data_IF_905274994650
#
_entry.id   IF_905274994650
#
_cell.length_a   1.000
_cell.length_b   1.000
_cell.length_c   1.000
_cell.angle_alpha   90.00
_cell.angle_beta   90.00
_cell.angle_gamma   90.00
#
_symmetry.space_group_name_H-M   'P 1'
#
loop_
_entity.id
_entity.type
_entity.pdbx_description
1 polymer ?
#
# COMPACT_ATOMS: atom_id res chain seq x y z
N UNK A 1 6.87 8.71 -9.91
CA UNK A 1 6.71 9.08 -8.80
C UNK A 1 5.28 8.51 -8.40
N UNK A 2 5.16 8.33 -7.28
CA UNK A 2 3.41 7.38 -6.82
C UNK A 2 2.89 8.94 -6.14
N UNK A 3 1.78 9.43 -6.74
CA UNK A 3 1.22 10.24 -6.13
C UNK A 3 0.33 9.99 -4.93
N UNK A 4 0.49 10.46 -4.02
CA UNK A 4 0.13 10.15 -2.51
C UNK A 4 -1.21 11.00 -2.45
N UNK A 5 -2.31 10.62 -2.79
CA UNK A 5 -3.36 11.58 -2.93
C UNK A 5 -4.34 11.54 -1.69
N UNK A 6 -3.71 12.40 -1.08
CA UNK A 6 -4.59 12.60 0.53
C UNK A 6 -5.37 13.40 0.62
N UNK A 7 -5.97 14.03 -0.41
CA UNK A 7 -7.13 15.22 -0.37
C UNK A 7 -7.63 15.23 -1.05
N UNK A 8 -8.37 13.60 -1.72
CA UNK A 8 -9.41 13.42 -2.73
C UNK A 8 -10.86 13.88 -1.62
N UNK A 9 -11.66 14.97 -2.04
CA UNK A 9 -12.73 14.63 -1.25
C UNK A 9 -14.15 13.06 -1.67
N UNK A 10 -13.60 12.79 -2.88
CA UNK A 10 -14.27 11.20 -3.21
C UNK A 10 -13.85 10.26 -2.53
N UNK A 11 -13.86 10.28 -1.14
CA UNK A 11 -13.31 9.20 0.14
C UNK A 11 -13.95 8.04 -0.52
N UNK A 12 -13.13 7.15 -1.21
CA UNK A 12 -13.50 5.98 -1.34
C UNK A 12 -14.52 5.42 -2.58
N UNK A 13 -14.65 6.21 -3.45
CA UNK A 13 -15.43 5.59 -4.74
C UNK A 13 -14.12 5.60 -5.71
N UNK A 14 -14.54 4.19 -6.52
CA UNK A 14 -14.00 3.81 -7.11
C UNK A 14 -13.53 5.00 -8.30
N UNK A 15 -12.59 5.50 -8.97
CA UNK A 15 -11.64 6.46 -10.20
C UNK A 15 -12.34 5.88 -11.59
N UNK A 16 -13.37 6.33 -12.13
CA UNK A 16 -13.79 5.05 -13.09
C UNK A 16 -12.76 5.30 -14.28
N UNK A 17 -12.01 5.83 -14.27
CA UNK A 17 -10.95 5.63 -15.09
C UNK A 17 -9.47 4.70 -14.95
N UNK A 18 -9.29 4.17 -13.43
CA UNK A 18 -8.05 3.25 -13.02
C UNK A 18 -9.01 1.96 -13.34
N UNK A 19 -8.59 0.89 -14.23
CA UNK A 19 -9.27 -0.32 -14.69
C UNK A 19 -8.43 -1.00 -13.12
N UNK A 20 -7.92 -0.82 -12.74
CA UNK A 20 -7.13 -2.08 -11.34
C UNK A 20 -6.99 -1.27 -10.67
N UNK A 21 -7.88 -2.12 -8.96
CA UNK A 21 -8.16 -1.58 -8.27
C UNK A 21 -7.67 -2.80 -7.00
N UNK A 22 -7.08 -2.85 -6.04
CA UNK A 22 -5.97 -3.20 -5.26
C UNK A 22 -6.83 -3.27 -3.78
N UNK A 23 -7.21 -3.69 -3.01
CA UNK A 23 -7.72 -3.34 -1.85
C UNK A 23 -6.08 -4.41 -0.64
N UNK A 24 -6.24 -3.62 0.36
CA UNK A 24 -5.03 -3.98 1.16
C UNK A 24 -6.10 -3.73 2.42
N UNK A 25 -5.38 -4.79 3.30
CA UNK A 25 -6.23 -4.81 5.25
C UNK A 25 -4.98 -5.72 5.81
N UNK A 26 -4.83 -5.18 7.39
CA UNK A 26 -4.23 -5.64 8.19
C UNK A 26 -5.15 -6.18 9.67
N UNK A 27 -5.02 -7.50 9.90
CA UNK A 27 -5.59 -7.96 11.20
C UNK A 27 -4.54 -8.55 12.16
N UNK A 28 -5.15 -8.27 13.01
CA UNK A 28 -4.49 -8.89 14.19
C UNK A 28 -5.92 -9.20 15.55
N UNK A 29 -5.66 -10.32 16.16
CA UNK A 29 -6.35 -10.89 17.30
C UNK A 29 -5.63 -11.73 18.12
N UNK A 30 -5.63 -11.18 19.36
CA UNK A 30 -4.22 -12.25 20.04
C UNK A 30 -3.16 -11.78 19.40
N UNK A 31 -2.25 -13.41 18.82
CA UNK A 31 -0.94 -13.78 19.10
C UNK A 31 -1.56 -14.15 16.80
N UNK A 32 -2.58 -14.40 16.68
CA UNK A 32 -3.19 -14.12 15.40
C UNK A 32 -2.82 -12.65 14.47
N UNK A 33 -1.90 -12.89 13.40
CA UNK A 33 -1.88 -11.32 12.88
C UNK A 33 -1.12 -11.98 11.57
N UNK A 34 -2.03 -11.06 10.71
CA UNK A 34 -2.29 -11.34 8.74
C UNK A 34 -2.60 -10.31 8.28
N UNK A 35 -2.00 -10.34 7.03
CA UNK A 35 -2.51 -8.67 5.74
C UNK A 35 -3.24 -9.83 4.79
N UNK A 36 -4.33 -9.06 4.06
CA UNK A 36 -5.14 -9.19 3.35
C UNK A 36 -4.78 -8.51 1.84
N UNK A 37 -4.79 -9.24 1.03
CA UNK A 37 -4.45 -8.91 -0.53
C UNK A 37 -5.93 -9.14 -1.52
N UNK A 38 -6.94 -8.26 -2.04
CA UNK A 38 -7.75 -8.65 -3.19
C UNK A 38 -7.23 -7.76 -4.62
N UNK A 39 -7.52 -8.41 -5.44
CA UNK A 39 -7.54 -7.33 -6.67
C UNK A 39 -9.11 -7.54 -7.73
N UNK A 40 -9.01 -6.38 -8.13
CA UNK A 40 -10.06 -6.18 -9.29
C UNK A 40 -9.96 -5.55 -10.35
N UNK A 41 -10.42 -6.06 -12.08
CA UNK A 41 -10.54 -5.47 -12.65
C UNK A 41 -11.89 -5.08 -13.20
N UNK A 42 -11.62 -3.44 -13.47
CA UNK A 42 -12.66 -2.89 -13.45
C UNK A 42 -14.31 -3.45 -12.99
N UNK A 43 -13.68 -3.25 -11.90
CA UNK A 43 -15.19 -3.59 -10.61
C UNK A 43 -15.59 -5.03 -10.44
N UNK A 44 -14.96 -6.21 -11.27
CA UNK A 44 -14.87 -7.59 -11.13
C UNK A 44 -13.82 -7.94 -10.24
N UNK A 45 -13.88 -8.72 -9.64
CA UNK A 45 -12.97 -10.03 -8.61
C UNK A 45 -12.45 -10.31 -10.28
N UNK A 46 -10.80 -10.48 -10.33
CA UNK A 46 -9.91 -10.42 -11.16
C UNK A 46 -9.82 -12.11 -10.53
N UNK A 47 -9.85 -13.17 -11.24
CA UNK A 47 -9.41 -14.34 -11.19
C UNK A 47 -9.67 -15.04 -9.95
N UNK A 48 -9.99 -14.58 -9.50
CA UNK A 48 -10.52 -15.02 -8.05
C UNK A 48 -9.03 -14.50 -7.03
N UNK A 49 -8.23 -13.72 -7.52
CA UNK A 49 -7.48 -13.27 -6.58
C UNK A 49 -7.99 -12.43 -5.39
N UNK A 50 -7.79 -13.27 -3.98
CA UNK A 50 -7.87 -12.65 -2.33
C UNK A 50 -6.83 -13.83 -2.05
N UNK A 51 -5.90 -13.18 -1.35
CA UNK A 51 -4.67 -13.45 -0.67
C UNK A 51 -4.44 -13.20 0.68
N UNK A 52 -4.02 -13.86 1.61
CA UNK A 52 -4.10 -14.11 3.17
C UNK A 52 -2.69 -14.50 3.19
N UNK A 53 -2.05 -13.40 4.19
CA UNK A 53 -0.94 -13.81 4.58
C UNK A 53 -0.50 -14.17 5.94
N UNK A 54 -0.13 -15.15 6.56
CA UNK A 54 0.37 -14.98 7.92
C UNK A 54 1.48 -14.41 8.58
N UNK A 55 1.41 -13.78 9.35
CA UNK A 55 2.67 -12.81 9.98
C UNK A 55 2.61 -13.15 11.69
N UNK A 56 3.71 -13.18 11.83
CA UNK A 56 4.09 -13.59 13.26
C UNK A 56 3.68 -12.39 13.85
N UNK A 57 3.34 -13.30 15.74
CA UNK A 57 2.32 -12.66 16.65
C UNK A 57 2.93 -11.11 17.11
N UNK A 58 4.30 -10.90 17.11
CA UNK A 58 4.97 -9.41 17.31
C UNK A 58 4.59 -8.67 16.69
N UNK A 59 4.20 -8.66 15.47
CA UNK A 59 3.77 -7.84 14.37
C UNK A 59 2.41 -7.11 14.66
N UNK A 60 2.67 -5.36 14.94
CA UNK A 60 1.38 -4.64 15.29
C UNK A 60 0.63 -4.57 13.82
N UNK A 61 -0.91 -4.09 13.50
CA UNK A 61 -1.62 -3.54 12.95
C UNK A 61 -1.11 -2.90 12.10
N UNK A 62 -0.13 -2.02 12.26
CA UNK A 62 0.78 -0.89 11.22
C UNK A 62 1.57 -1.74 10.90
N UNK A 63 2.03 -2.49 11.05
CA UNK A 63 3.02 -3.31 10.41
C UNK A 63 2.32 -4.82 9.31
N UNK A 64 1.13 -5.13 10.12
CA UNK A 64 0.41 -5.56 8.83
C UNK A 64 -0.19 -5.19 7.75
N UNK A 65 -0.89 -3.76 8.10
CA UNK A 65 -1.09 -2.79 7.29
C UNK A 65 -0.32 -2.18 6.09
N UNK A 66 1.00 -2.32 6.28
CA UNK A 66 1.76 -1.83 5.60
C UNK A 66 2.56 -3.26 4.84
N UNK A 67 2.75 -4.27 5.38
CA UNK A 67 2.76 -5.40 4.70
C UNK A 67 1.93 -5.24 3.42
N UNK A 68 0.49 -5.59 4.01
CA UNK A 68 -0.67 -5.77 2.79
C UNK A 68 0.03 -4.81 1.83
N UNK A 69 0.19 -3.54 1.58
CA UNK A 69 0.65 -2.42 0.63
C UNK A 69 1.62 -2.94 0.04
N UNK A 70 2.93 -3.29 0.79
CA UNK A 70 3.61 -4.31 0.09
C UNK A 70 3.97 -5.30 -0.47
N UNK A 71 2.60 -6.53 -0.34
CA UNK A 71 2.33 -7.51 -1.19
C UNK A 71 1.27 -6.49 -2.48
N UNK A 72 0.94 -5.49 -2.67
CA UNK A 72 0.19 -4.86 -3.79
C UNK A 72 0.80 -4.54 -4.76
N UNK A 73 2.25 -4.13 -4.35
CA UNK A 73 3.23 -3.65 -4.94
C UNK A 73 4.34 -4.79 -5.32
N UNK A 74 4.21 -5.58 -4.94
CA UNK A 74 5.02 -6.86 -5.34
C UNK A 74 3.87 -7.81 -6.29
N UNK A 75 3.00 -7.96 -6.30
CA UNK A 75 1.96 -8.29 -6.72
C UNK A 75 1.55 -7.65 -8.58
N UNK A 76 1.86 -6.05 -8.56
CA UNK A 76 1.67 -5.21 -9.66
C UNK A 76 2.71 -5.95 -10.22
N UNK A 77 4.03 -5.57 -9.74
CA UNK A 77 5.55 -6.14 -10.29
C UNK A 77 5.76 -7.62 -10.76
N UNK A 78 5.14 -8.36 -10.19
CA UNK A 78 4.67 -9.19 -10.63
C UNK A 78 4.15 -9.60 -12.02
N UNK A 79 2.74 -8.78 -12.18
CA UNK A 79 1.71 -8.67 -13.06
C UNK A 79 1.79 -7.37 -13.87
N UNK A 80 3.19 -6.96 -14.09
CA UNK A 80 3.47 -5.72 -15.00
C UNK A 80 3.07 -6.25 -16.36
N UNK A 81 3.10 -7.40 -16.76
CA UNK A 81 2.58 -7.84 -18.64
C UNK A 81 1.39 -8.12 -19.10
N UNK A 82 0.32 -8.37 -17.59
CA UNK A 82 -1.14 -8.15 -17.83
C UNK A 82 -1.82 -7.03 -17.42
N UNK A 83 -0.99 -6.48 -16.38
CA UNK A 83 -1.84 -4.61 -14.99
C UNK A 83 -1.34 -3.67 -16.69
N UNK A 84 -2.37 -3.55 -17.18
CA UNK A 84 -2.21 -2.37 -18.24
C UNK A 84 -2.87 -1.17 -18.22
N UNK A 85 -2.43 0.19 -17.39
CA UNK A 85 -3.20 1.47 -17.67
C UNK A 85 -3.02 1.55 -16.00
N UNK A 86 -3.57 2.53 -15.27
CA UNK A 86 -3.13 3.10 -14.14
C UNK A 86 -4.25 2.11 -13.00
N UNK A 87 -3.41 2.15 -11.64
CA UNK A 87 -3.56 0.89 -10.97
C UNK A 87 -3.90 1.76 -9.31
N UNK A 88 -5.05 1.73 -8.58
CA UNK A 88 -5.31 2.27 -7.65
C UNK A 88 -5.17 1.14 -6.35
N UNK A 89 -4.31 1.79 -5.19
CA UNK A 89 -4.67 1.09 -4.25
C UNK A 89 -5.13 1.30 -2.88
N UNK A 90 -6.36 1.00 -2.44
CA UNK A 90 -7.32 1.21 -1.25
C UNK A 90 -6.50 0.68 0.27
N UNK A 91 -6.50 1.26 0.96
CA UNK A 91 -5.95 1.00 2.21
C UNK A 91 -6.81 1.94 3.38
N UNK A 92 -7.60 1.34 4.57
CA UNK A 92 -8.17 2.22 5.70
C UNK A 92 -7.22 2.66 6.62
N UNK A 93 -5.83 2.35 6.34
CA UNK A 93 -4.57 2.71 7.40
C UNK A 93 -4.15 3.99 7.24
N UNK A 94 -4.50 5.27 8.00
CA UNK A 94 -4.09 6.24 7.49
C UNK A 94 -2.67 6.23 8.17
N UNK A 95 -2.43 5.30 9.36
CA UNK A 95 -0.97 5.23 9.40
C UNK A 95 0.30 4.97 8.66
N UNK A 96 -0.52 4.02 7.73
CA UNK A 96 0.61 3.23 6.85
C UNK A 96 0.87 4.04 5.75
N UNK A 97 -0.02 5.33 4.83
CA UNK A 97 0.07 6.01 4.08
C UNK A 97 1.04 7.17 4.46
N UNK A 98 0.61 7.52 6.07
CA UNK A 98 1.89 8.68 6.48
C UNK A 98 3.24 8.67 6.37
N UNK A 99 3.29 7.13 7.12
CA UNK A 99 4.63 6.56 7.18
C UNK A 99 4.94 6.16 5.71
N UNK A 100 4.36 5.75 4.55
CA UNK A 100 4.47 5.59 3.26
C UNK A 100 4.98 7.42 3.14
N UNK A 101 4.49 8.20 3.05
CA UNK A 101 4.83 9.50 2.60
C UNK A 101 5.82 10.03 3.18
N UNK A 102 6.21 9.85 4.33
CA UNK A 102 7.14 10.44 5.17
C UNK A 102 8.75 9.96 4.57
N UNK A 103 9.39 11.15 4.22
CA UNK A 103 10.44 11.30 3.74
C UNK A 103 11.95 10.75 4.47
N UNK A 104 11.76 10.66 6.03
CA UNK A 104 12.36 10.21 6.60
C UNK A 104 11.81 8.93 7.68
N UNK A 105 11.98 7.85 6.12
CA UNK A 105 11.86 6.74 7.10
C UNK A 105 12.45 6.10 7.53
N UNK A 106 12.15 5.17 8.83
CA UNK A 106 12.62 4.96 9.79
C UNK A 106 12.56 3.32 9.73
N UNK A 107 11.36 2.89 9.17
CA UNK A 107 11.09 1.36 9.28
C UNK A 107 11.69 0.78 8.34
N UNK A 108 12.38 -0.49 7.77
CA UNK A 108 12.81 -1.49 7.11
C UNK A 108 11.50 -1.45 6.05
N UNK A 109 10.80 -2.20 6.85
CA UNK A 109 9.35 -2.61 5.97
C UNK A 109 8.84 -1.58 5.33
N UNK A 110 9.22 -0.66 5.80
CA UNK A 110 8.33 0.75 4.95
C UNK A 110 9.34 1.60 3.99
N UNK A 111 10.69 1.84 4.09
CA UNK A 111 11.97 1.51 2.84
C UNK A 111 11.58 0.92 1.89
N UNK A 112 10.99 -0.54 2.16
CA UNK A 112 11.20 -1.59 1.22
C UNK A 112 9.89 -1.57 0.51
N UNK A 113 9.03 -1.17 1.29
CA UNK A 113 7.75 -1.14 0.77
C UNK A 113 7.68 -0.07 -0.27
N UNK A 114 7.97 1.52 -0.05
CA UNK A 114 8.38 2.35 -0.75
C UNK A 114 8.83 2.39 -2.14
N UNK A 115 10.09 1.58 -2.04
CA UNK A 115 11.22 0.93 -3.23
C UNK A 115 10.43 0.16 -4.12
N UNK A 116 9.67 -0.60 -3.47
CA UNK A 116 8.33 -1.46 -4.34
C UNK A 116 7.39 -0.77 -5.34
N UNK A 117 6.70 0.51 -4.16
CA UNK A 117 5.77 0.96 -5.25
C UNK A 117 6.76 2.07 -5.98
N UNK A 118 7.56 2.53 -5.94
CA UNK A 118 8.10 3.25 -7.00
C UNK A 118 8.99 2.16 -8.33
N UNK A 119 9.40 0.74 -8.04
CA UNK A 119 9.48 0.22 -8.91
C UNK A 119 8.06 -0.27 -9.58
N UNK A 120 6.90 -0.70 -8.95
CA UNK A 120 5.47 -0.77 -9.36
C UNK A 120 4.92 0.24 -10.39
N UNK A 121 5.04 1.52 -9.73
CA UNK A 121 4.91 2.36 -10.91
C UNK A 121 5.72 3.25 -12.21
N UNK A 122 6.85 2.77 -12.01
CA UNK A 122 7.78 2.18 -13.26
C UNK A 122 7.88 1.13 -14.14
N UNK A 123 6.80 0.55 -14.13
CA UNK A 123 6.20 -0.92 -14.76
C UNK A 123 5.87 -0.48 -16.37
N UNK A 124 6.37 -1.51 -17.29
CA UNK A 124 6.62 -1.07 -18.40
C UNK A 124 5.16 -1.00 -19.03
N UNK A 125 4.08 -1.54 -18.69
CA UNK A 125 2.35 -1.21 -18.79
C UNK A 125 1.41 -0.59 -17.87
N UNK A 126 2.55 -0.45 -16.29
CA UNK A 126 1.78 0.66 -15.74
C UNK A 126 1.58 2.02 -15.57
N UNK A 127 1.03 2.59 -15.47
CA UNK A 127 0.82 4.26 -16.42
C UNK A 127 1.51 4.76 -14.98
N UNK A 128 0.17 4.31 -13.83
CA UNK A 128 0.67 5.11 -12.74
C UNK A 128 -0.19 4.00 -11.78
N UNK A 129 0.56 4.02 -10.38
CA UNK A 129 0.01 3.74 -8.44
C UNK A 129 -0.25 4.42 -7.84
N UNK A 130 -1.96 4.56 -7.88
CA UNK A 130 -2.29 5.84 -6.47
C UNK A 130 -2.55 5.11 -4.86
N UNK A 131 -2.05 5.42 -4.38
CA UNK A 131 -2.04 5.00 -2.89
C UNK A 131 -3.42 5.57 -2.06
N UNK A 132 -4.54 4.51 -2.12
CA UNK A 132 -5.89 5.97 -1.68
C UNK A 132 -6.03 5.12 -0.25
N UNK A 133 -6.31 6.14 0.49
CA UNK A 133 -7.07 5.75 2.14
C UNK A 133 -8.44 5.68 1.76
N UNK A 134 -9.20 5.19 2.18
CA UNK A 134 -10.92 4.84 2.35
C UNK A 134 -10.95 4.65 3.63
N UNK A 135 -12.41 4.97 4.18
CA UNK A 135 -13.13 4.69 5.45
C UNK A 135 -12.94 3.28 5.56
N UNK A 136 -12.52 2.88 6.84
CA UNK A 136 -12.84 1.39 7.19
C UNK A 136 -14.30 1.63 7.64
N UNK A 137 -14.68 0.21 7.44
CA UNK A 137 -16.34 -0.33 7.41
C UNK A 137 -17.38 0.77 6.96
N UNK A 138 -17.30 1.44 5.54
CA UNK A 138 -17.87 2.38 5.07
C UNK A 138 -18.83 1.17 3.96
N UNK A 139 -18.69 -0.01 4.04
CA UNK A 139 -19.96 -0.46 2.91
C UNK A 139 -18.99 -0.95 1.66
N UNK A 140 -17.14 -0.60 1.77
CA UNK A 140 -16.32 -1.29 0.96
C UNK A 140 -16.17 -2.76 0.48
N UNK A 141 -17.28 -3.31 -0.72
CA UNK A 141 -16.95 -4.90 -0.65
C UNK A 141 -15.82 -5.19 -0.65
N UNK A 142 -14.60 -4.16 -1.37
CA UNK A 142 -13.10 -4.64 -1.92
C UNK A 142 -12.26 -4.53 -0.18
N UNK A 143 -12.73 -3.65 0.47
CA UNK A 143 -12.12 -3.66 1.74
C UNK A 143 -12.66 -4.50 2.46
N UNK A 144 -13.68 -5.00 2.61
CA UNK A 144 -14.47 -6.02 3.60
C UNK A 144 -13.70 -7.14 3.31
N UNK A 145 -13.44 -7.66 2.08
CA UNK A 145 -13.45 -8.86 1.30
C UNK A 145 -11.51 -8.90 1.69
N UNK A 146 -10.47 -7.90 1.30
CA UNK A 146 -9.32 -7.84 1.72
C UNK A 146 -9.48 -7.94 3.81
N UNK A 147 -10.26 -7.12 4.47
CA UNK A 147 -10.51 -7.91 6.12
C UNK A 147 -10.82 -8.98 6.36
N UNK A 148 -11.37 -9.72 5.54
CA UNK A 148 -11.74 -11.38 5.28
C UNK A 148 -10.24 -12.38 5.13
N UNK A 149 -10.03 -11.44 3.92
CA UNK A 149 -8.51 -12.32 3.49
C UNK A 149 -7.88 -12.38 4.73
N UNK A 150 -6.92 -10.89 5.36
CA UNK A 150 -6.11 -10.81 6.08
C UNK A 150 -6.37 -11.50 7.39
N UNK A 151 -7.85 -11.61 8.08
CA UNK A 151 -8.26 -12.61 9.28
C UNK A 151 -8.00 -14.09 8.63
N UNK A 152 -8.36 -14.35 7.60
CA UNK A 152 -8.05 -15.85 6.95
C UNK A 152 -6.50 -16.53 6.48
N UNK A 153 -5.80 -15.58 6.75
CA UNK A 153 -4.02 -15.54 6.57
C UNK A 153 -3.43 -15.35 7.76
N UNK A 154 -4.20 -14.96 8.59
CA UNK A 154 -3.96 -14.64 10.61
C UNK A 154 -3.50 -16.40 10.95
N UNK A 155 -5.08 -17.22 10.35
CA UNK A 155 -5.53 -18.06 10.86
C UNK A 155 -4.53 -19.67 10.48
N UNK A 156 -4.08 -19.53 9.29
CA UNK A 156 -3.78 -20.02 8.24
C UNK A 156 -2.15 -20.23 8.51
N UNK A 157 -1.74 -21.16 8.94
CA UNK A 157 -0.13 -21.51 9.65
C UNK A 157 -0.22 -22.31 8.08
N UNK A 158 0.47 -21.16 6.95
CA UNK A 158 0.72 -21.63 5.68
C UNK A 158 2.51 -21.84 5.67
N UNK A 159 2.68 -23.04 5.47
CA UNK A 159 4.02 -24.01 5.01
C UNK A 159 4.79 -22.89 4.00
N UNK A 160 4.98 -21.67 4.34
CA UNK A 160 5.43 -20.69 3.07
C UNK A 160 6.36 -20.53 3.47
N UNK A 161 7.71 -21.21 3.26
CA UNK A 161 8.57 -21.03 4.60
C UNK A 161 9.12 -19.60 4.10
N UNK A 162 9.46 -18.76 5.57
CA UNK A 162 10.04 -17.78 5.66
C UNK A 162 9.39 -16.39 5.05
N UNK A 163 8.35 -15.86 5.52
CA UNK A 163 8.12 -14.80 5.98
C UNK A 163 8.13 -13.81 7.14
N UNK A 164 9.61 -14.22 7.86
CA UNK A 164 10.09 -13.68 9.05
C UNK A 164 10.50 -11.99 8.20
N UNK A 165 9.67 -10.89 8.87
CA UNK A 165 9.73 -9.68 8.96
C UNK A 165 10.37 -9.36 9.59
N UNK A 166 11.75 -9.23 9.77
CA UNK A 166 12.59 -8.49 10.74
C UNK A 166 12.41 -7.29 11.39
N UNK A 167 11.31 -7.20 12.04
CA UNK A 167 11.09 -6.21 13.07
C UNK A 167 11.96 -5.41 13.78
N UNK A 168 12.60 -4.67 13.52
CA UNK A 168 13.51 -3.60 14.28
C UNK A 168 12.43 -3.01 15.28
N UNK A 169 12.70 -3.08 16.64
CA UNK A 169 11.82 -2.58 17.70
C UNK A 169 11.28 -1.50 17.07
N UNK A 170 9.85 -1.21 17.31
CA UNK A 170 9.78 0.71 17.36
C UNK A 170 10.36 1.69 18.11
N UNK A 171 11.06 2.60 17.58
CA UNK A 171 11.50 3.54 18.01
C UNK A 171 10.46 4.50 18.51
N UNK A 172 10.53 4.30 19.80
CA UNK A 172 9.06 4.72 20.33
C UNK A 172 8.84 6.87 20.24
N UNK A 173 10.09 6.78 19.24
CA UNK A 173 10.02 8.62 19.56
C UNK A 173 9.17 9.38 18.49
N UNK A 174 8.60 8.53 17.87
CA UNK A 174 8.56 9.48 16.12
C UNK A 174 6.91 9.23 15.19
N UNK A 175 5.98 9.20 16.25
CA UNK A 175 4.64 8.98 15.92
C UNK A 175 3.39 9.50 16.23
N UNK A 176 3.95 10.56 16.23
CA UNK A 176 2.74 12.23 16.61
C UNK A 176 3.50 13.53 16.69
N UNK A 177 3.38 13.36 15.24
CA UNK A 177 3.30 14.93 14.40
C UNK A 177 3.00 15.38 13.11
N UNK A 178 1.77 15.61 12.83
CA UNK A 178 1.72 16.48 11.75
C UNK A 178 0.30 15.18 11.27
N UNK A 179 -0.91 15.57 11.78
CA UNK A 179 -2.43 15.77 11.18
C UNK A 179 -2.45 17.29 10.93
N UNK A 180 -2.48 17.82 9.87
CA UNK A 180 -2.79 19.16 9.27
C UNK A 180 -2.20 20.04 8.63
N UNK A 181 -0.57 19.45 7.60
CA UNK A 181 -0.35 19.95 6.60
C UNK A 181 0.40 19.08 5.70
N UNK A 182 -0.12 19.64 4.39
CA UNK A 182 0.15 19.30 3.03
C UNK A 182 1.47 19.24 3.43
N UNK A 183 2.12 17.86 3.07
CA UNK A 183 3.86 18.09 2.72
C UNK A 183 4.10 17.61 1.20
N UNK A 184 4.44 18.88 0.65
CA UNK A 184 5.02 18.34 -0.33
C UNK A 184 6.42 17.94 -0.83
N UNK A 185 6.78 17.35 -0.91
CA UNK A 185 8.12 16.34 -1.50
C UNK A 185 8.85 17.53 -2.06
N UNK A 186 10.14 18.25 -1.56
CA UNK A 186 10.66 19.05 -2.31
C UNK A 186 11.22 18.21 -3.87
N UNK A 187 10.93 19.53 -4.81
CA UNK A 187 11.14 18.92 -6.15
C UNK A 187 12.89 18.57 -6.39
N UNK A 188 13.08 17.72 -7.10
CA UNK A 188 14.58 17.16 -7.94
C UNK A 188 14.19 18.42 -8.34
N UNK A 189 15.50 19.52 -7.90
CA UNK A 189 15.62 20.44 -9.08
C UNK A 189 16.39 19.86 -10.48
N UNK A 190 15.67 20.09 -11.55
CA UNK A 190 16.28 20.01 -12.30
C UNK A 190 16.91 21.02 -12.80
N UNK A 191 18.44 20.93 -12.89
CA UNK A 191 19.55 21.82 -13.65
C UNK A 191 19.29 22.22 -14.80
N UNK A 192 18.59 23.53 -15.01
CA UNK A 192 18.40 23.77 -16.60
C UNK A 192 19.50 25.19 -16.29
N UNK A 193 20.58 24.81 -16.84
CA UNK A 193 21.71 26.35 -17.01
C UNK A 193 20.57 26.81 -17.83
N UNK A 194 21.36 28.71 -17.48
CA UNK A 194 20.97 29.88 -18.06
C UNK A 194 21.62 29.49 -19.65
N UNK A 195 21.25 29.66 -21.12
CA UNK A 195 21.91 30.20 -22.27
C UNK A 195 21.86 31.77 -22.04
N UNK A 196 23.50 32.17 -21.96
CA UNK A 196 23.38 34.11 -22.42
C UNK A 196 22.66 33.93 -23.50
N UNK A 197 22.30 35.00 -23.63
CA UNK A 197 22.08 35.68 -25.05
C UNK A 197 22.58 37.23 -25.05
N UNK A 198 23.50 37.20 -26.10
CA UNK A 198 23.98 38.50 -26.38
C UNK A 198 23.13 39.28 -26.89
#
# INVERSE_FOLDING_TARGET
MSSLDCKNPNHGKPIKNDPWHIYTDGSKQGDLCGAGLVVYLRGKLWQGECHGYHLQPENSVPQAECYGAKQAALFITKNQRRMHGAVSIFTDSQTTLMALNNYYIKSELVSETSDLLDRAAGGINTTTVTLRWIKAHAGHEGNEKADECAKLGATRVQLTKNATILCSPPNRQTVYAAVGQACERPGVRTSGSPVSAD
#
